data_IF_955266089566
#
_entry.id   IF_955266089566
#
_cell.length_a   1.000
_cell.length_b   1.000
_cell.length_c   1.000
_cell.angle_alpha   90.00
_cell.angle_beta   90.00
_cell.angle_gamma   90.00
#
_symmetry.space_group_name_H-M   'P 1'
#
loop_
_entity.id
_entity.type
_entity.pdbx_description
1 polymer ?
#
# COMPACT_ATOMS: atom_id res chain seq x y z
N UNK A 1 26.89 -20.64 -16.02
CA UNK A 1 25.37 -20.79 -15.15
C UNK A 1 25.65 -19.29 -14.11
N UNK A 2 24.44 -18.86 -13.92
CA UNK A 2 24.85 -17.27 -13.46
C UNK A 2 22.85 -17.41 -13.15
N UNK A 3 22.30 -17.84 -12.58
CA UNK A 3 20.72 -18.08 -12.52
C UNK A 3 20.28 -17.11 -10.74
N UNK A 4 21.26 -17.85 -10.07
CA UNK A 4 21.07 -17.85 -8.31
C UNK A 4 20.82 -16.09 -7.94
N UNK A 5 21.87 -15.32 -8.91
CA UNK A 5 21.53 -13.85 -8.54
C UNK A 5 21.20 -13.30 -8.36
N UNK A 6 19.96 -13.22 -9.61
CA UNK A 6 19.03 -12.55 -9.65
C UNK A 6 17.85 -12.50 -9.30
N UNK A 7 17.14 -14.02 -8.92
CA UNK A 7 16.09 -14.00 -8.07
C UNK A 7 16.37 -13.71 -6.53
N UNK A 8 17.66 -13.70 -5.68
CA UNK A 8 17.89 -12.71 -4.62
C UNK A 8 17.15 -11.35 -4.64
N UNK A 9 17.66 -11.14 -5.68
CA UNK A 9 17.31 -8.98 -5.98
C UNK A 9 16.42 -8.86 -6.01
N UNK A 10 15.13 -9.92 -6.66
CA UNK A 10 14.38 -9.47 -6.88
C UNK A 10 13.25 -9.70 -5.46
N UNK A 11 13.70 -10.79 -4.70
CA UNK A 11 13.14 -10.44 -3.39
C UNK A 11 13.41 -9.64 -2.56
N UNK A 12 14.11 -9.13 -3.02
CA UNK A 12 14.67 -7.98 -1.76
C UNK A 12 14.32 -6.80 -2.20
N UNK A 13 13.99 -6.12 -3.12
CA UNK A 13 13.01 -5.25 -4.07
C UNK A 13 11.78 -4.89 -3.91
N UNK A 14 11.49 -6.82 -3.97
CA UNK A 14 9.57 -6.75 -3.53
C UNK A 14 9.75 -6.56 -1.80
N UNK A 15 10.41 -6.97 -1.06
CA UNK A 15 10.45 -6.93 0.21
C UNK A 15 10.27 -5.28 0.75
N UNK A 16 11.62 -4.30 0.25
CA UNK A 16 11.57 -3.37 0.42
C UNK A 16 10.42 -2.62 -0.08
N UNK A 17 9.47 -2.73 -1.24
CA UNK A 17 8.52 -2.01 -1.75
C UNK A 17 7.60 -2.30 -0.92
N UNK A 18 7.16 -3.78 -0.37
CA UNK A 18 5.92 -4.05 0.61
C UNK A 18 6.05 -2.96 2.02
N UNK A 19 7.39 -3.37 2.11
CA UNK A 19 8.06 -2.11 3.71
C UNK A 19 7.36 -0.79 3.53
N UNK A 20 7.66 -0.33 2.32
CA UNK A 20 7.47 1.46 1.89
C UNK A 20 5.99 1.91 1.82
N UNK A 21 5.57 0.39 0.85
CA UNK A 21 3.50 0.73 1.54
C UNK A 21 2.98 0.83 2.50
N UNK A 22 3.17 -0.72 3.77
CA UNK A 22 3.23 -0.99 4.77
C UNK A 22 3.28 0.29 5.35
N UNK A 23 4.34 0.88 5.39
CA UNK A 23 4.52 2.72 6.33
C UNK A 23 3.71 3.48 6.10
N UNK A 24 3.58 3.39 4.87
CA UNK A 24 2.74 4.84 4.41
C UNK A 24 1.33 4.59 4.58
N UNK A 25 0.71 3.61 4.35
CA UNK A 25 -0.83 2.85 5.45
C UNK A 25 -0.80 2.93 6.90
N UNK A 26 0.51 2.60 7.41
CA UNK A 26 0.43 2.81 8.75
C UNK A 26 0.72 4.09 8.95
N UNK A 27 1.05 4.79 8.87
CA UNK A 27 0.88 6.55 8.60
C UNK A 27 -0.43 6.83 8.56
N UNK A 28 -0.76 6.77 7.64
CA UNK A 28 -2.07 7.20 7.38
C UNK A 28 -3.03 6.75 8.27
N UNK A 29 -3.19 5.34 8.87
CA UNK A 29 -4.36 4.65 9.76
C UNK A 29 -4.04 5.81 10.78
N UNK A 30 -3.03 5.95 11.36
CA UNK A 30 -2.76 6.96 12.55
C UNK A 30 -3.14 8.13 12.32
N UNK A 31 -2.92 8.80 11.49
CA UNK A 31 -3.70 10.35 11.08
C UNK A 31 -5.16 9.81 11.06
N UNK A 32 -5.62 9.12 10.67
CA UNK A 32 -7.25 8.85 10.37
C UNK A 32 -8.26 8.54 11.63
N UNK A 33 -6.95 7.90 12.80
CA UNK A 33 -7.21 7.54 14.12
C UNK A 33 -7.09 8.89 14.85
N UNK A 34 -6.59 10.16 14.65
CA UNK A 34 -6.23 10.75 15.28
C UNK A 34 -7.08 11.76 15.14
N UNK A 35 -7.59 12.19 13.88
CA UNK A 35 -8.58 12.69 13.09
C UNK A 35 -9.92 12.31 13.53
N UNK A 36 -10.31 11.12 13.87
CA UNK A 36 -11.61 10.65 14.26
C UNK A 36 -12.18 9.86 13.18
N UNK A 37 -12.01 10.06 12.17
CA UNK A 37 -11.98 9.34 10.46
C UNK A 37 -12.94 8.43 10.81
N UNK A 38 -14.14 8.39 9.75
CA UNK A 38 -15.15 6.86 10.27
C UNK A 38 -14.66 5.62 10.42
N UNK A 39 -14.90 4.61 11.18
CA UNK A 39 -14.68 3.13 11.07
C UNK A 39 -14.53 2.88 9.65
N UNK A 40 -15.11 2.80 8.85
CA UNK A 40 -15.25 2.41 7.59
C UNK A 40 -14.05 3.14 6.32
N UNK A 41 -13.13 4.21 6.86
CA UNK A 41 -12.38 4.70 6.57
C UNK A 41 -10.93 3.66 6.77
N UNK A 42 -11.15 3.47 7.80
CA UNK A 42 -9.70 2.88 8.75
C UNK A 42 -9.72 1.20 8.08
N UNK A 43 -11.25 0.81 8.18
CA UNK A 43 -11.64 -0.11 7.16
C UNK A 43 -10.84 -0.56 5.88
N UNK A 44 -11.13 0.48 4.64
CA UNK A 44 -10.64 0.51 3.84
C UNK A 44 -8.45 0.61 3.94
N UNK A 45 -8.22 1.14 4.77
CA UNK A 45 -6.88 0.92 4.95
C UNK A 45 -6.36 -0.23 5.57
N UNK A 46 -7.11 -1.02 6.28
CA UNK A 46 -6.80 -2.11 6.51
C UNK A 46 -6.85 -2.98 5.81
N UNK A 47 -7.68 -2.69 4.81
CA UNK A 47 -7.77 -4.21 3.50
C UNK A 47 -6.99 -3.44 2.69
N UNK A 48 -6.03 -2.48 2.45
CA UNK A 48 -4.59 -2.12 1.86
C UNK A 48 -3.27 -3.05 1.98
N UNK A 49 -3.30 -2.94 3.21
CA UNK A 49 -2.73 -3.51 4.34
C UNK A 49 -2.62 -5.23 4.04
N UNK A 50 -3.64 -5.78 3.93
CA UNK A 50 -3.90 -6.97 3.29
C UNK A 50 -3.44 -7.23 2.13
N UNK A 51 -4.14 -6.56 0.88
CA UNK A 51 -3.71 -6.55 0.04
C UNK A 51 -1.94 -6.26 -0.24
N UNK A 52 -1.42 -5.61 0.16
CA UNK A 52 0.04 -5.36 -0.28
C UNK A 52 0.82 -6.48 0.10
N UNK A 53 0.59 -7.48 1.64
CA UNK A 53 0.88 -8.23 1.73
C UNK A 53 0.85 -9.53 1.27
N UNK A 54 -0.33 -9.87 0.08
CA UNK A 54 0.00 -11.10 -0.52
C UNK A 54 0.87 -10.83 -1.42
N UNK A 55 1.22 -12.21 -1.93
CA UNK A 55 2.58 -12.78 -2.78
C UNK A 55 2.25 -12.42 -4.22
N UNK A 56 0.86 -12.23 -4.50
CA UNK A 56 0.29 -11.35 -5.61
C UNK A 56 -0.70 -9.97 -5.45
N UNK A 57 0.19 -9.52 -5.05
CA UNK A 57 -1.42 -8.54 -4.76
C UNK A 57 -1.81 -7.73 -6.47
N UNK A 58 -3.27 -7.82 -5.88
CA UNK A 58 -4.11 -7.36 -7.05
C UNK A 58 -4.46 -5.56 -7.28
N UNK A 59 -3.66 -5.04 -8.84
CA UNK A 59 -3.63 -3.93 -9.24
C UNK A 59 -5.09 -2.82 -9.32
N UNK A 60 -5.87 -3.78 -9.50
CA UNK A 60 -7.37 -3.14 -9.65
C UNK A 60 -8.07 -3.55 -7.97
N UNK A 61 -7.61 -4.39 -7.53
CA UNK A 61 -8.27 -4.08 -6.05
C UNK A 61 -7.51 -2.71 -5.42
N UNK A 62 -6.38 -2.53 -5.55
CA UNK A 62 -5.63 -1.69 -4.70
C UNK A 62 -6.01 -0.30 -5.43
N UNK A 63 -6.34 0.15 -6.92
CA UNK A 63 -6.88 0.85 -7.22
C UNK A 63 -8.31 1.54 -6.34
N UNK A 64 -8.94 0.41 -6.42
CA UNK A 64 -10.77 0.77 -6.13
C UNK A 64 -10.53 0.94 -4.42
N UNK A 65 -9.91 0.40 -3.82
CA UNK A 65 -9.34 0.82 -2.35
C UNK A 65 -8.99 2.58 -2.94
N UNK A 66 -8.05 2.60 -3.16
CA UNK A 66 -7.52 3.84 -3.16
C UNK A 66 -8.27 4.97 -3.47
N UNK A 67 -9.20 4.78 -4.61
CA UNK A 67 -10.57 5.52 -4.88
C UNK A 67 -11.07 6.07 -3.93
N UNK A 68 -11.49 4.97 -3.28
CA UNK A 68 -12.08 5.21 -2.18
C UNK A 68 -12.25 6.49 -1.13
N UNK A 69 -10.60 6.26 -0.61
CA UNK A 69 -10.30 6.63 0.22
C UNK A 69 -9.54 8.40 -0.31
N UNK A 70 -9.72 8.17 -1.30
CA UNK A 70 -9.25 9.90 -2.15
C UNK A 70 -10.60 10.62 -2.19
N UNK A 71 -11.71 10.20 -2.14
CA UNK A 71 -13.17 11.03 -2.08
C UNK A 71 -13.14 11.48 -0.60
N UNK A 72 -12.16 11.40 0.56
CA UNK A 72 -11.91 11.74 1.76
C UNK A 72 -11.08 13.39 1.93
N UNK A 73 -10.52 13.38 0.97
CA UNK A 73 -9.68 14.76 1.09
C UNK A 73 -7.89 14.21 1.27
N UNK A 74 -7.55 13.72 1.49
CA UNK A 74 -6.29 12.74 1.74
C UNK A 74 -5.21 12.76 0.77
N UNK A 75 -5.85 14.31 -0.14
CA UNK A 75 -4.70 14.22 -1.80
C UNK A 75 -3.36 13.96 -1.61
N UNK A 76 -2.50 14.67 -0.93
CA UNK A 76 -1.14 14.47 -1.15
C UNK A 76 -0.41 12.90 -1.05
N UNK A 77 -0.99 12.23 0.48
CA UNK A 77 -0.84 11.24 0.64
C UNK A 77 -1.53 10.25 -0.16
N UNK A 78 -2.32 10.69 -0.92
CA UNK A 78 -3.06 9.47 -1.85
C UNK A 78 -1.85 9.18 -2.71
N UNK A 79 -1.24 10.34 -3.42
CA UNK A 79 -0.60 10.22 -4.10
C UNK A 79 1.12 9.51 -4.27
N UNK A 80 1.59 9.96 -2.76
CA UNK A 80 2.60 8.92 -1.93
C UNK A 80 2.59 7.85 -2.22
N UNK A 81 1.04 7.08 -1.66
CA UNK A 81 0.72 5.71 -1.48
C UNK A 81 0.20 4.96 -3.11
N UNK A 82 -0.22 6.02 -3.53
CA UNK A 82 -0.43 4.94 -5.02
C UNK A 82 0.79 5.07 -5.86
N UNK A 83 1.94 5.75 -5.94
CA UNK A 83 3.41 5.38 -5.81
C UNK A 83 4.33 4.19 -5.55
N UNK A 84 3.78 4.44 -4.43
CA UNK A 84 4.35 3.24 -3.61
C UNK A 84 3.46 1.82 -4.15
N UNK A 85 2.18 1.65 -4.26
CA UNK A 85 1.39 0.61 -4.92
C UNK A 85 2.25 0.36 -6.52
N UNK A 86 2.58 1.30 -7.18
CA UNK A 86 2.79 1.01 -8.64
C UNK A 86 4.46 0.57 -8.26
N UNK A 87 5.04 0.40 -7.40
CA UNK A 87 6.27 -0.17 -7.44
C UNK A 87 6.09 -1.56 -6.89
N UNK A 88 5.12 -1.94 -6.47
CA UNK A 88 4.80 -3.04 -5.68
C UNK A 88 4.36 -4.03 -7.18
N UNK A 89 3.64 -3.65 -7.79
CA UNK A 89 3.20 -4.07 -9.30
C UNK A 89 4.37 -4.29 -10.37
#
# INVERSE_FOLDING_TARGET
MSERNRAAGVHIGHIKDVSAVLRLLDELREDLNDAKAPTSTIEIVDDLRIEARKPKPGKDVAEHLMERLSDRGLGERMKELAKAFDALF
#
